data_IF_107112632723
#
_entry.id   IF_107112632723
#
_cell.length_a   1.000
_cell.length_b   1.000
_cell.length_c   1.000
_cell.angle_alpha   90.00
_cell.angle_beta   90.00
_cell.angle_gamma   90.00
#
_symmetry.space_group_name_H-M   'P 1'
#
loop_
_entity.id
_entity.type
_entity.pdbx_description
1 polymer ?
#
# COMPACT_ATOMS: atom_id res chain seq x y z
N UNK A 1 -8.49 10.18 25.88
CA UNK A 1 -7.71 9.04 25.67
C UNK A 1 -6.79 9.57 24.76
N UNK A 2 -5.04 8.67 24.80
CA UNK A 2 -4.72 8.94 23.27
C UNK A 2 -5.28 8.68 22.17
N UNK A 3 -5.41 8.88 21.37
CA UNK A 3 -5.74 8.27 19.46
C UNK A 3 -4.79 7.04 19.24
N UNK A 4 -5.17 5.84 18.49
CA UNK A 4 -4.81 4.78 18.15
C UNK A 4 -3.23 5.17 17.45
N UNK A 5 -3.36 4.45 16.46
CA UNK A 5 -1.62 4.42 15.53
C UNK A 5 -1.91 4.13 14.16
N UNK A 6 -1.74 4.92 13.01
CA UNK A 6 -2.06 4.15 11.90
C UNK A 6 -1.12 3.51 11.30
N UNK A 7 -0.05 2.42 11.03
CA UNK A 7 0.89 1.76 10.09
C UNK A 7 0.00 1.77 9.19
N UNK A 8 0.90 1.16 7.93
CA UNK A 8 0.86 0.74 6.55
C UNK A 8 1.82 0.45 5.94
N UNK A 9 1.36 -0.72 5.65
CA UNK A 9 2.67 -1.65 4.80
C UNK A 9 2.64 -1.68 3.30
N UNK A 10 3.36 -1.06 2.63
CA UNK A 10 3.26 -0.87 1.01
C UNK A 10 4.54 -1.57 0.60
N UNK A 11 4.69 -1.82 -0.54
CA UNK A 11 5.50 -2.13 -1.50
C UNK A 11 5.96 -1.68 -2.78
N UNK A 12 6.90 -1.65 -3.48
CA UNK A 12 7.93 -1.25 -4.50
C UNK A 12 6.26 -2.30 -5.06
N UNK A 13 6.23 -2.71 -5.68
CA UNK A 13 5.41 -3.84 -6.50
C UNK A 13 4.94 -5.19 -6.05
N UNK A 14 4.12 -6.06 -6.11
CA UNK A 14 3.93 -7.77 -6.19
C UNK A 14 4.77 -8.30 -5.97
N UNK A 15 4.92 -9.24 -5.02
CA UNK A 15 5.78 -10.41 -4.84
C UNK A 15 6.92 -10.17 -4.24
N UNK A 16 6.93 -8.53 -3.43
CA UNK A 16 8.15 -8.37 -2.48
C UNK A 16 7.70 -9.26 -1.17
N UNK A 17 6.51 -9.45 -0.67
CA UNK A 17 6.84 -10.42 0.43
C UNK A 17 5.52 -9.57 1.76
N UNK A 18 4.78 -8.61 1.18
CA UNK A 18 3.96 -7.80 1.43
C UNK A 18 3.03 -8.33 2.78
N UNK A 19 2.53 -9.28 2.37
CA UNK A 19 1.59 -10.24 2.50
C UNK A 19 1.96 -10.82 3.77
N UNK A 20 3.16 -11.45 3.55
CA UNK A 20 3.93 -11.85 4.54
C UNK A 20 4.12 -11.09 6.11
N UNK A 21 4.67 -10.48 5.43
CA UNK A 21 5.74 -9.07 6.21
C UNK A 21 4.22 -8.90 6.86
N UNK A 22 3.37 -8.28 6.63
CA UNK A 22 2.16 -7.70 7.19
C UNK A 22 1.42 -8.93 8.21
N UNK A 23 1.87 -9.95 7.99
CA UNK A 23 0.98 -11.07 9.09
C UNK A 23 1.86 -11.33 10.34
N UNK A 24 3.38 -11.06 10.14
CA UNK A 24 3.83 -11.41 10.79
C UNK A 24 4.27 -10.10 11.66
N UNK A 25 3.84 -9.05 11.30
CA UNK A 25 3.57 -7.86 11.73
C UNK A 25 2.55 -7.59 12.90
N UNK A 26 1.06 -8.08 12.03
CA UNK A 26 -0.42 -8.03 12.86
C UNK A 26 0.21 -9.25 14.20
N UNK A 27 1.02 -10.47 14.35
CA UNK A 27 1.24 -11.43 14.84
C UNK A 27 2.24 -11.05 15.96
N UNK A 28 3.12 -10.28 15.72
CA UNK A 28 4.25 -9.33 16.70
C UNK A 28 3.41 -8.64 17.34
N UNK A 29 2.67 -7.66 17.29
CA UNK A 29 2.09 -6.93 17.55
C UNK A 29 1.04 -7.14 18.93
N UNK A 30 0.06 -8.27 18.38
CA UNK A 30 -0.14 -8.90 19.65
C UNK A 30 0.39 -10.03 20.74
N UNK A 31 1.28 -10.56 19.96
CA UNK A 31 2.51 -11.02 21.25
C UNK A 31 2.75 -9.78 22.32
N UNK A 32 2.92 -8.74 21.76
CA UNK A 32 3.48 -7.23 22.51
C UNK A 32 2.17 -6.93 23.14
N UNK A 33 1.04 -7.19 23.52
CA UNK A 33 0.07 -7.22 23.90
C UNK A 33 -0.73 -5.90 23.35
N UNK A 34 -0.71 -5.39 22.21
CA UNK A 34 -1.49 -4.39 21.73
C UNK A 34 -2.76 -4.83 21.03
N UNK A 35 -3.61 -4.02 21.14
CA UNK A 35 -5.25 -4.14 20.69
C UNK A 35 -4.96 -3.84 18.35
N UNK A 36 -5.22 -4.70 18.16
CA UNK A 36 -4.57 -4.21 16.73
C UNK A 36 -5.67 -4.32 15.92
N UNK A 37 -6.35 -3.58 14.82
CA UNK A 37 -7.13 -3.35 13.51
C UNK A 37 -6.60 -3.97 12.48
N UNK A 38 -7.01 -5.05 11.88
CA UNK A 38 -6.44 -5.11 10.48
C UNK A 38 -7.09 -5.18 9.56
N UNK A 39 -6.68 -4.33 8.01
CA UNK A 39 -8.03 -4.24 7.28
C UNK A 39 -6.68 -4.06 5.93
N UNK A 40 -7.25 -4.71 4.68
CA UNK A 40 -6.54 -4.69 3.58
C UNK A 40 -7.01 -3.92 2.34
N UNK A 41 -7.03 -3.01 1.74
CA UNK A 41 -7.40 -2.01 0.62
C UNK A 41 -6.69 -2.47 -0.54
N UNK A 42 -7.85 -2.74 -1.77
CA UNK A 42 -9.03 -2.61 -1.37
C UNK A 42 -10.21 -3.25 -1.19
N UNK A 43 -11.39 -3.33 -0.15
CA UNK A 43 -12.42 -3.64 0.70
C UNK A 43 -12.76 -4.60 -0.66
N UNK A 44 -12.36 -5.97 -0.79
CA UNK A 44 -12.94 -6.95 -1.63
C UNK A 44 -14.26 -7.88 -1.11
N UNK A 45 -15.41 -7.54 -2.00
CA UNK A 45 -16.14 -8.74 -1.81
C UNK A 45 -17.21 -7.90 -1.04
N UNK A 46 -17.15 -6.25 -0.80
CA UNK A 46 -18.01 -5.19 0.02
C UNK A 46 -18.54 -4.13 -1.24
N UNK A 47 -19.33 -3.49 -0.58
CA UNK A 47 -20.34 -2.83 -1.34
C UNK A 47 -19.24 -0.99 -2.21
N UNK A 48 -18.61 -0.99 -0.95
CA UNK A 48 -17.73 0.18 -1.18
C UNK A 48 -16.15 -0.05 -2.06
N UNK A 49 -15.74 -1.61 -2.07
CA UNK A 49 -15.34 -2.22 -2.90
C UNK A 49 -15.54 -2.35 -4.58
N UNK A 50 -16.39 -2.52 -4.42
CA UNK A 50 -17.16 -2.88 -5.80
C UNK A 50 -17.07 -2.32 -7.00
N UNK A 51 -16.66 -0.78 -7.12
CA UNK A 51 -16.42 0.02 -8.23
C UNK A 51 -14.80 -0.08 -8.46
N UNK A 52 -14.08 -0.78 -7.30
CA UNK A 52 -12.56 -1.02 -7.43
C UNK A 52 -12.30 -2.33 -8.32
N UNK A 53 -13.56 -3.33 -7.80
CA UNK A 53 -12.91 -4.36 -8.56
C UNK A 53 -13.40 -4.48 -9.78
N UNK A 54 -14.33 -3.89 -10.27
CA UNK A 54 -14.59 -3.71 -11.81
C UNK A 54 -13.96 -3.14 -12.40
N UNK A 55 -12.88 -2.07 -11.97
CA UNK A 55 -11.86 -1.30 -12.47
C UNK A 55 -10.73 -2.13 -12.70
N UNK A 56 -10.30 -3.07 -11.93
CA UNK A 56 -9.51 -3.98 -11.51
C UNK A 56 -9.51 -5.05 -12.48
N UNK A 57 -10.59 -5.83 -12.75
CA UNK A 57 -11.07 -6.45 -13.94
C UNK A 57 -11.45 -5.98 -15.26
N UNK A 58 -11.29 -4.55 -15.44
CA UNK A 58 -11.18 -4.23 -16.82
C UNK A 58 -12.28 -3.60 -17.07
N UNK A 59 -13.59 -3.92 -16.79
CA UNK A 59 -14.91 -3.30 -16.87
C UNK A 59 -15.04 -2.28 -16.91
N UNK A 60 -14.28 -1.43 -16.30
CA UNK A 60 -14.60 0.52 -16.40
C UNK A 60 -13.03 0.97 -17.55
N UNK A 61 -12.65 0.47 -18.14
CA UNK A 61 -11.54 0.77 -19.41
C UNK A 61 -10.33 0.26 -18.07
N UNK A 62 -9.27 0.94 -18.82
CA UNK A 62 -7.75 0.66 -18.60
C UNK A 62 -6.85 1.84 -18.12
N UNK A 63 -6.21 1.79 -16.89
CA UNK A 63 -4.90 2.36 -16.39
C UNK A 63 -5.05 3.93 -17.21
N UNK A 64 -4.39 3.34 -18.42
CA UNK A 64 -4.04 4.46 -19.59
C UNK A 64 -5.12 5.22 -20.08
N UNK A 65 -6.15 4.62 -20.28
CA UNK A 65 -7.37 5.31 -20.71
C UNK A 65 -8.07 5.98 -19.16
N UNK A 66 -8.30 6.01 -18.62
CA UNK A 66 -9.01 6.34 -17.55
C UNK A 66 -7.84 7.52 -16.72
N UNK A 67 -8.78 8.75 -16.12
CA UNK A 67 -7.95 10.10 -15.46
C UNK A 67 -7.87 9.54 -14.35
N UNK A 68 -6.28 9.66 -13.45
CA UNK A 68 -5.67 9.10 -12.61
C UNK A 68 -6.42 9.52 -11.18
N UNK A 69 -7.11 11.11 -11.54
CA UNK A 69 -8.22 11.53 -10.51
C UNK A 69 -9.32 10.44 -10.59
N UNK A 70 -9.87 10.11 -11.63
CA UNK A 70 -11.00 9.43 -11.69
C UNK A 70 -11.11 7.72 -11.06
N UNK A 71 -9.57 7.25 -11.07
CA UNK A 71 -9.26 6.02 -10.40
C UNK A 71 -8.94 5.92 -8.95
N UNK A 72 -8.48 7.14 -8.92
CA UNK A 72 -8.10 7.40 -7.25
C UNK A 72 -9.34 7.75 -6.85
N UNK A 73 -10.51 8.41 -7.03
CA UNK A 73 -11.98 8.60 -6.58
C UNK A 73 -12.92 6.99 -6.14
N UNK A 74 -12.28 6.17 -7.23
CA UNK A 74 -12.55 5.04 -6.64
C UNK A 74 -12.17 4.12 -5.58
N UNK A 75 -10.92 4.10 -5.26
CA UNK A 75 -9.94 3.89 -4.41
C UNK A 75 -10.43 4.84 -2.90
N UNK A 76 -10.75 6.16 -3.52
CA UNK A 76 -11.04 6.50 -2.17
C UNK A 76 -12.07 6.91 -1.28
N UNK A 77 -13.39 6.48 -2.08
CA UNK A 77 -14.86 6.09 -1.23
C UNK A 77 -14.41 4.46 -0.97
N UNK A 78 -13.96 3.82 -1.21
CA UNK A 78 -13.83 2.68 -0.88
C UNK A 78 -13.31 3.43 0.98
N UNK A 79 -11.89 3.44 0.75
CA UNK A 79 -11.39 4.11 1.98
C UNK A 79 -12.11 4.82 3.33
N UNK A 80 -12.97 5.67 2.50
CA UNK A 80 -13.77 6.58 3.31
C UNK A 80 -14.87 6.18 4.06
N UNK A 81 -15.47 5.22 3.40
CA UNK A 81 -16.16 4.72 3.85
C UNK A 81 -15.89 3.68 4.67
N UNK A 82 -14.97 2.31 4.65
CA UNK A 82 -14.20 1.74 5.71
C UNK A 82 -13.56 2.13 6.32
N UNK A 83 -13.34 3.32 6.44
CA UNK A 83 -13.13 4.29 7.65
C UNK A 83 -13.62 4.60 8.90
N UNK A 84 -14.28 5.36 8.09
CA UNK A 84 -15.54 5.85 8.80
C UNK A 84 -16.71 4.82 9.99
N UNK A 85 -16.75 3.82 8.89
CA UNK A 85 -17.52 2.67 9.69
C UNK A 85 -17.02 1.50 10.21
N UNK A 86 -15.65 1.41 9.60
CA UNK A 86 -14.94 0.85 10.73
C UNK A 86 -13.83 0.76 11.56
N UNK A 87 -12.78 1.50 10.99
CA UNK A 87 -11.53 1.64 11.21
C UNK A 87 -11.23 2.46 12.59
N UNK A 88 -12.13 3.80 12.12
CA UNK A 88 -11.95 5.08 13.11
C UNK A 88 -12.69 4.44 14.61
N UNK A 89 -13.67 4.01 14.92
CA UNK A 89 -14.47 3.74 16.07
C UNK A 89 -12.76 3.21 17.00
N UNK A 90 -11.96 1.94 16.43
CA UNK A 90 -11.41 0.98 16.69
C UNK A 90 -10.04 2.03 17.29
N UNK A 91 -9.78 3.11 16.46
CA UNK A 91 -8.47 4.08 16.39
C UNK A 91 -8.67 4.92 17.26
N UNK A 92 -9.98 5.66 17.24
CA UNK A 92 -10.60 6.48 18.78
C UNK A 92 -10.28 5.61 20.06
N UNK A 93 -10.72 4.29 20.19
CA UNK A 93 -10.09 3.95 20.89
C UNK A 93 -8.77 3.31 22.23
N UNK A 94 -8.15 4.08 20.71
CA UNK A 94 -6.26 4.18 21.06
C UNK A 94 -5.97 2.22 20.27
N UNK A 95 -6.43 1.54 19.63
CA UNK A 95 -5.80 0.63 18.90
C UNK A 95 -5.24 1.25 17.77
N UNK A 96 -4.32 0.23 17.89
CA UNK A 96 -3.31 0.19 16.30
C UNK A 96 -4.09 0.15 15.13
N UNK A 97 -4.19 0.83 14.54
CA UNK A 97 -4.49 0.38 12.64
C UNK A 97 -4.00 -0.31 11.78
N UNK A 98 -3.44 -1.51 11.53
CA UNK A 98 -2.47 -2.07 10.87
C UNK A 98 -3.47 -2.16 8.75
N UNK A 99 -3.29 -1.66 7.99
CA UNK A 99 -3.26 -1.85 7.20
C UNK A 99 -2.22 -2.41 5.61
N UNK A 100 -2.79 -3.14 4.98
CA UNK A 100 -2.15 -4.04 4.13
C UNK A 100 -2.55 -2.81 2.73
N UNK A 101 -2.09 -2.03 1.98
CA UNK A 101 -2.25 -0.58 0.64
C UNK A 101 -2.87 0.36 1.90
N UNK A 102 -3.61 1.33 1.31
CA UNK A 102 -3.92 2.49 1.55
C UNK A 102 -3.83 3.61 0.59
N UNK A 103 -4.13 4.90 1.12
CA UNK A 103 -3.67 6.07 0.18
C UNK A 103 -2.31 6.53 -0.61
N UNK A 104 -1.20 5.44 -0.10
CA UNK A 104 -0.06 5.10 -0.31
C UNK A 104 0.06 4.14 -1.28
N UNK A 105 -1.31 3.06 -1.84
CA UNK A 105 -1.19 2.96 -3.12
C UNK A 105 -1.74 3.30 -4.26
N UNK A 106 -3.19 4.55 -4.22
CA UNK A 106 -3.14 5.29 -5.12
C UNK A 106 -1.93 6.11 -5.56
N UNK A 107 -1.24 6.94 -4.41
CA UNK A 107 0.02 7.69 -4.89
C UNK A 107 0.73 7.07 -5.69
N UNK A 108 0.88 5.79 -5.72
CA UNK A 108 2.01 4.96 -5.96
C UNK A 108 1.39 4.77 -7.66
N UNK A 109 0.48 3.89 -8.31
CA UNK A 109 -0.28 3.36 -8.84
C UNK A 109 -0.51 4.50 -10.08
N UNK A 110 -1.65 5.44 -9.11
CA UNK A 110 -2.33 6.48 -10.27
C UNK A 110 -1.45 7.23 -10.76
N UNK A 111 -0.01 8.03 -10.52
CA UNK A 111 0.36 9.05 -10.47
C UNK A 111 1.30 8.30 -11.56
N UNK A 112 1.65 6.87 -11.29
CA UNK A 112 2.66 6.31 -12.31
C UNK A 112 2.24 6.23 -13.69
N UNK A 113 1.12 6.97 -13.78
CA UNK A 113 0.83 7.51 -15.76
C UNK A 113 0.93 9.16 -15.74
N UNK A 114 1.76 9.64 -15.09
CA UNK A 114 1.86 11.07 -14.90
C UNK A 114 3.36 11.17 -15.38
N UNK A 115 3.70 11.58 -16.39
CA UNK A 115 5.02 12.02 -16.96
C UNK A 115 5.63 12.92 -16.73
N UNK A 116 5.37 13.98 -16.52
CA UNK A 116 5.58 15.27 -16.38
C UNK A 116 5.51 15.21 -14.42
N UNK A 117 6.58 16.14 -13.99
CA UNK A 117 7.22 15.53 -12.79
C UNK A 117 6.37 16.76 -11.82
N UNK A 118 6.18 17.53 -12.50
CA UNK A 118 5.84 18.66 -11.57
C UNK A 118 3.83 18.57 -11.79
N UNK A 119 3.37 18.01 -12.47
CA UNK A 119 1.99 17.44 -13.00
C UNK A 119 1.74 16.15 -12.13
N UNK A 120 2.97 15.92 -11.75
CA UNK A 120 3.18 14.00 -10.47
C UNK A 120 3.08 14.57 -9.60
N UNK A 121 3.63 15.90 -8.77
CA UNK A 121 3.39 16.54 -7.75
C UNK A 121 2.27 17.01 -7.47
N UNK A 122 1.94 17.62 -8.06
CA UNK A 122 0.21 18.25 -8.15
C UNK A 122 -0.92 17.33 -8.01
N UNK A 123 -0.57 16.21 -8.43
CA UNK A 123 -1.65 14.93 -8.20
C UNK A 123 -1.03 14.44 -6.39
N UNK A 124 0.06 14.38 -6.68
CA UNK A 124 0.34 13.99 -4.99
C UNK A 124 -0.22 14.66 -3.88
N UNK A 125 -0.24 16.07 -4.32
CA UNK A 125 -0.76 16.62 -3.19
C UNK A 125 -2.19 17.15 -3.21
N UNK A 126 -2.78 16.98 -4.44
CA UNK A 126 -4.42 16.45 -4.57
C UNK A 126 -5.10 15.39 -3.39
N UNK A 127 -3.80 14.03 -4.11
CA UNK A 127 -4.49 13.25 -3.17
C UNK A 127 -4.64 13.74 -1.35
N UNK A 128 -3.46 13.51 -1.34
CA UNK A 128 -3.56 13.73 0.01
C UNK A 128 -3.95 15.00 0.77
N UNK A 129 -4.29 16.29 0.34
CA UNK A 129 -5.60 16.95 0.47
C UNK A 129 -7.08 16.36 0.56
N UNK A 130 -7.56 16.02 -0.86
CA UNK A 130 -8.94 15.20 -0.71
C UNK A 130 -9.50 14.08 -0.10
N UNK A 131 -7.99 12.86 0.58
CA UNK A 131 -8.31 12.47 1.27
C UNK A 131 -8.13 11.88 2.67
N UNK A 132 -6.99 12.86 3.13
CA UNK A 132 -6.82 13.59 4.65
C UNK A 132 -7.88 14.71 5.23
N UNK A 133 -7.66 15.39 4.63
CA UNK A 133 -8.23 16.99 4.70
C UNK A 133 -9.97 16.57 4.83
N UNK A 134 -10.38 16.36 3.23
CA UNK A 134 -11.41 16.53 2.42
C UNK A 134 -12.84 15.49 3.16
N UNK A 135 -12.03 14.07 2.76
CA UNK A 135 -12.59 12.94 3.27
C UNK A 135 -12.47 12.91 4.67
N UNK A 136 -11.11 13.08 5.02
CA UNK A 136 -11.03 13.17 6.92
C UNK A 136 -10.64 11.72 7.07
N UNK A 137 -10.16 10.90 6.52
CA UNK A 137 -9.46 9.62 6.67
C UNK A 137 -8.26 10.44 7.11
N UNK A 138 -7.75 9.26 8.18
CA UNK A 138 -6.16 9.25 9.30
C UNK A 138 -5.36 9.12 7.86
N UNK A 139 -4.33 10.28 8.30
CA UNK A 139 -3.43 10.23 7.72
C UNK A 139 -2.35 9.06 8.60
N UNK A 140 -1.45 7.95 8.03
CA UNK A 140 -1.02 7.23 8.53
C UNK A 140 0.41 7.92 9.55
N UNK A 141 0.58 7.55 10.57
CA UNK A 141 1.56 7.75 11.67
C UNK A 141 2.94 6.86 11.03
N UNK A 142 2.95 5.72 9.99
CA UNK A 142 4.28 5.02 9.86
C UNK A 142 3.37 4.35 8.41
N UNK A 143 4.48 4.64 7.52
CA UNK A 143 4.57 3.98 6.24
C UNK A 143 5.57 3.17 6.08
N UNK A 144 5.34 1.66 6.40
CA UNK A 144 6.32 0.91 6.00
C UNK A 144 6.47 0.38 4.51
N UNK A 145 7.82 0.71 3.53
CA UNK A 145 7.88 0.60 2.55
C UNK A 145 8.75 -0.44 1.76
N UNK A 146 8.20 -1.27 1.47
CA UNK A 146 9.53 -2.38 1.11
C UNK A 146 9.18 -2.66 -0.26
N UNK A 147 11.23 -2.29 -0.27
CA UNK A 147 11.77 -2.72 -0.98
C UNK A 147 13.36 -3.86 -1.67
N UNK A 148 12.96 -4.03 -2.90
CA UNK A 148 13.97 -4.71 -3.89
C UNK A 148 14.14 -4.38 -5.00
N UNK A 149 15.50 -4.69 -5.65
CA UNK A 149 15.90 -4.13 -6.97
C UNK A 149 14.84 -5.32 -8.09
N UNK A 150 14.19 -3.86 -8.55
CA UNK A 150 13.33 -4.81 -9.74
C UNK A 150 13.30 -6.28 -10.14
N UNK A 151 14.52 -6.32 -10.71
CA UNK A 151 14.95 -7.98 -11.42
C UNK A 151 15.21 -9.17 -10.29
N UNK A 152 15.38 -8.45 -9.18
CA UNK A 152 14.89 -9.77 -7.81
C UNK A 152 13.36 -9.79 -7.36
N UNK A 153 12.87 -9.09 -7.69
CA UNK A 153 11.06 -8.63 -7.50
C UNK A 153 10.74 -9.41 -8.21
N UNK A 154 10.86 -9.28 -9.71
CA UNK A 154 10.34 -9.90 -10.71
C UNK A 154 10.56 -11.79 -10.66
N UNK A 155 11.69 -12.12 -10.71
CA UNK A 155 11.86 -13.56 -10.11
C UNK A 155 11.31 -14.08 -9.32
N UNK A 156 11.05 -13.20 -8.23
CA UNK A 156 10.19 -13.72 -7.11
C UNK A 156 8.89 -13.96 -7.09
N UNK A 157 8.16 -12.84 -7.80
CA UNK A 157 7.09 -12.87 -9.27
C UNK A 157 6.69 -13.81 -9.50
N UNK A 158 7.49 -13.86 -10.43
CA UNK A 158 7.33 -14.93 -11.11
C UNK A 158 7.57 -16.80 -10.64
N UNK A 159 8.36 -16.75 -9.79
CA UNK A 159 8.09 -18.04 -9.02
C UNK A 159 6.86 -18.45 -8.24
N UNK A 160 6.13 -17.36 -7.75
CA UNK A 160 5.13 -17.57 -7.07
C UNK A 160 3.74 -17.95 -7.92
N UNK A 161 3.70 -17.11 -9.46
CA UNK A 161 2.58 -17.07 -10.26
C UNK A 161 2.53 -19.02 -10.45
N UNK A 162 4.04 -19.69 -11.30
CA UNK A 162 4.16 -20.96 -11.32
C UNK A 162 3.58 -21.66 -9.95
N UNK A 163 3.43 -21.43 -9.06
CA UNK A 163 2.96 -22.21 -7.99
C UNK A 163 1.78 -21.84 -7.33
N UNK A 164 1.07 -20.68 -7.63
CA UNK A 164 -0.12 -20.59 -7.41
C UNK A 164 -1.38 -20.11 -7.94
N UNK A 165 -1.29 -20.12 -9.63
CA UNK A 165 -2.10 -19.53 -10.82
C UNK A 165 -3.14 -18.68 -10.77
N UNK A 166 -2.15 -17.47 -9.96
CA UNK A 166 -2.52 -16.16 -9.80
C UNK A 166 -2.88 -15.34 -11.64
N UNK A 167 -4.20 -15.18 -11.33
CA UNK A 167 -4.78 -14.00 -12.16
C UNK A 167 -4.27 -12.73 -12.31
N UNK A 168 -3.30 -12.04 -13.69
CA UNK A 168 -3.48 -11.08 -13.60
C UNK A 168 -4.35 -9.64 -13.39
N UNK A 169 -4.05 -8.34 -12.47
CA UNK A 169 -5.42 -7.35 -12.70
C UNK A 169 -4.94 -6.51 -14.02
N UNK A 170 -5.14 -5.06 -14.25
CA UNK A 170 -5.19 -4.10 -15.04
C UNK A 170 -3.36 -3.68 -15.48
N UNK A 171 -3.21 -3.39 -14.08
CA UNK A 171 -1.59 -3.20 -13.72
C UNK A 171 -0.66 -4.34 -14.07
N UNK A 172 -1.26 -5.35 -14.13
CA UNK A 172 -0.24 -6.40 -13.89
C UNK A 172 0.26 -7.37 -15.60
N UNK A 173 -0.72 -6.60 -16.35
CA UNK A 173 -0.62 -7.55 -17.78
C UNK A 173 0.05 -6.88 -18.68
N UNK A 174 0.83 -5.36 -18.19
CA UNK A 174 2.08 -4.46 -18.88
C UNK A 174 2.81 -4.15 -18.19
N UNK A 175 3.77 -5.45 -18.72
CA UNK A 175 5.08 -5.19 -17.61
C UNK A 175 6.35 -3.53 -17.95
N UNK A 176 5.42 -3.19 -18.78
CA UNK A 176 6.49 -1.56 -19.28
C UNK A 176 5.56 -0.37 -17.58
N UNK A 177 4.48 -0.97 -17.90
CA UNK A 177 3.47 -0.17 -16.93
C UNK A 177 4.15 -0.71 -15.41
N UNK A 178 4.08 -1.83 -15.29
CA UNK A 178 4.62 -2.18 -13.70
C UNK A 178 6.04 -1.90 -13.76
N UNK A 179 6.93 -1.39 -14.78
CA UNK A 179 8.38 -0.99 -14.04
C UNK A 179 7.79 0.54 -14.10
N UNK A 180 7.50 1.05 -14.94
CA UNK A 180 6.76 2.55 -14.91
C UNK A 180 6.70 2.71 -13.10
N UNK A 181 5.28 1.58 -12.66
CA UNK A 181 4.80 1.83 -11.09
C UNK A 181 5.54 1.30 -10.06
N UNK A 182 7.13 0.67 -10.48
CA UNK A 182 7.82 0.41 -9.87
C UNK A 182 8.93 1.73 -9.50
N UNK A 183 9.38 1.97 -10.62
CA UNK A 183 10.26 3.31 -10.42
C UNK A 183 9.32 4.39 -9.66
N UNK A 184 8.05 4.56 -10.32
CA UNK A 184 7.03 5.66 -9.56
C UNK A 184 7.56 5.19 -7.84
N UNK A 185 6.95 4.09 -7.70
CA UNK A 185 7.18 3.46 -6.05
C UNK A 185 8.19 4.41 -5.69
N UNK A 186 9.29 4.05 -5.87
CA UNK A 186 10.65 4.41 -4.83
C UNK A 186 10.75 6.26 -5.07
N UNK A 187 10.32 6.83 -6.16
CA UNK A 187 9.67 7.91 -6.27
C UNK A 187 9.23 8.35 -4.72
N UNK A 188 8.08 8.03 -5.02
CA UNK A 188 6.80 8.41 -3.93
C UNK A 188 7.55 8.51 -2.45
N UNK A 189 8.00 7.31 -2.67
CA UNK A 189 8.53 6.63 -1.22
C UNK A 189 9.41 7.83 -0.51
N UNK A 190 10.69 7.97 -1.59
CA UNK A 190 11.77 9.32 -1.18
C UNK A 190 11.14 10.77 -0.86
N UNK A 191 10.17 11.05 -1.99
CA UNK A 191 9.41 12.12 -1.54
C UNK A 191 8.79 12.38 -0.67
N UNK A 192 7.82 11.41 -0.28
CA UNK A 192 7.49 11.46 0.82
C UNK A 192 7.40 11.03 2.55
N UNK A 193 9.33 11.03 2.39
CA UNK A 193 9.64 10.26 3.43
C UNK A 193 9.36 9.12 3.73
N UNK A 194 8.43 7.86 3.25
CA UNK A 194 8.23 6.75 3.88
C UNK A 194 9.48 6.03 4.82
N UNK A 195 9.41 5.39 5.54
CA UNK A 195 10.19 4.44 5.77
C UNK A 195 10.34 3.18 5.04
N UNK A 196 11.68 3.32 4.63
CA UNK A 196 11.84 2.76 3.52
C UNK A 196 12.69 0.83 4.07
N UNK A 197 12.36 -0.10 3.83
CA UNK A 197 12.86 -1.11 4.55
C UNK A 197 13.30 -2.28 3.15
N UNK A 198 14.88 -2.46 3.65
CA UNK A 198 15.51 -3.34 1.83
C UNK A 198 15.25 -4.57 2.43
N UNK A 199 14.51 -4.87 1.61
CA UNK A 199 14.53 -7.27 1.68
C UNK A 199 15.41 -7.43 0.88
N UNK A 200 16.21 -6.82 0.12
CA UNK A 200 17.82 -7.32 -0.50
C UNK A 200 18.60 -7.10 -0.38
N UNK A 201 19.45 -7.86 -0.10
CA UNK A 201 21.13 -8.13 -0.16
C UNK A 201 21.71 -8.52 -1.60
N UNK A 202 22.52 -7.40 -1.93
CA UNK A 202 23.27 -7.70 -3.51
C UNK A 202 22.44 -8.32 -4.52
N UNK A 203 21.82 -9.46 -4.85
CA UNK A 203 21.64 -10.30 -5.65
C UNK A 203 20.55 -11.06 -5.51
N UNK A 204 20.16 -11.10 -3.89
CA UNK A 204 18.39 -11.95 -3.50
C UNK A 204 17.91 -11.31 -2.34
N UNK A 205 16.72 -11.95 -2.45
CA UNK A 205 16.21 -11.52 -1.10
C UNK A 205 16.91 -11.95 0.42
N UNK A 206 16.62 -10.80 1.23
CA UNK A 206 17.17 -11.32 2.56
C UNK A 206 16.03 -12.16 3.10
N UNK A 207 16.54 -13.14 3.90
CA UNK A 207 15.44 -14.11 4.87
C UNK A 207 13.68 -13.21 5.68
N UNK A 208 12.94 -13.73 5.29
CA UNK A 208 11.97 -13.36 6.02
C UNK A 208 12.14 -12.95 7.35
N UNK A 209 12.45 -13.50 8.32
CA UNK A 209 12.98 -13.30 9.62
C UNK A 209 13.62 -12.18 9.70
N UNK A 210 14.41 -11.80 8.87
CA UNK A 210 15.59 -10.69 8.77
C UNK A 210 15.30 -8.95 8.81
N UNK A 211 14.26 -9.31 6.85
CA UNK A 211 13.32 -8.05 7.39
C UNK A 211 11.96 -8.21 8.07
N UNK A 212 11.94 -8.91 8.49
CA UNK A 212 11.11 -8.99 9.76
C UNK A 212 11.30 -7.98 11.10
N UNK A 213 12.94 -8.55 11.25
CA UNK A 213 13.45 -7.66 12.61
C UNK A 213 13.57 -6.58 12.10
N UNK A 214 14.00 -5.77 10.56
CA UNK A 214 14.03 -4.79 10.30
C UNK A 214 12.87 -3.57 10.51
N UNK A 215 11.64 -4.40 10.08
CA UNK A 215 10.29 -3.83 10.23
C UNK A 215 10.14 -3.80 12.06
N UNK A 216 10.23 -4.56 12.68
CA UNK A 216 10.44 -4.55 14.29
C UNK A 216 10.82 -3.12 14.51
N UNK A 217 11.95 -3.40 14.39
CA UNK A 217 12.76 -1.94 15.14
C UNK A 217 12.35 -0.97 14.91
N UNK A 218 11.83 -0.62 13.41
CA UNK A 218 11.36 0.84 12.63
C UNK A 218 10.17 0.38 13.63
N UNK A 219 9.04 -0.18 13.86
CA UNK A 219 7.82 -0.24 14.74
C UNK A 219 8.08 0.28 16.11
N UNK A 220 8.98 0.14 17.29
CA UNK A 220 9.34 0.52 18.26
C UNK A 220 9.77 1.99 18.14
N UNK A 221 9.91 2.38 17.28
CA UNK A 221 10.10 4.04 17.59
C UNK A 221 8.65 4.35 17.43
N UNK A 222 7.80 4.42 16.73
CA UNK A 222 6.40 4.94 16.95
C UNK A 222 5.72 4.87 18.87
N UNK A 223 6.61 4.38 19.48
CA UNK A 223 6.37 4.04 21.07
C UNK A 223 7.18 5.35 22.09
N UNK A 224 8.07 6.06 21.09
CA UNK A 224 8.76 6.96 21.82
C UNK A 224 8.42 8.28 21.44
#
# INVERSE_FOLDING_TARGET
>A
MNKGKLIVVEGACDGIGKSTQYALLYNSLINDNFKVTKHHFPSYGTVEGAPVEKFLKGELGSPKELSPYLVNSLYAVDRAITWQNILKPDYEQGNIILLDRYTTSSLIYQSATIEDIEEKKKFLDYVTDYEYNKLGIQKPDMVIFLFAPFEIVTKMRNLRKQNDGIVNDVFEKDIELMKKIYENAVFVANYLSWNIINCANLNEMKSIDDIHQDIKKLVKTLNK
#
